data_IF_192367798075
#
_entry.id   IF_192367798075
#
_cell.length_a   1.000
_cell.length_b   1.000
_cell.length_c   1.000
_cell.angle_alpha   90.00
_cell.angle_beta   90.00
_cell.angle_gamma   90.00
#
_symmetry.space_group_name_H-M   'P 1'
#
loop_
_entity.id
_entity.type
_entity.pdbx_description
1 polymer ?
#
# COMPACT_ATOMS: atom_id res chain seq x y z
N UNK A 1 17.61 -11.17 24.68
CA UNK A 1 17.55 -9.82 23.81
C UNK A 1 15.80 -9.67 23.83
N UNK A 2 15.13 -7.91 24.30
CA UNK A 2 14.30 -7.22 24.63
C UNK A 2 13.39 -7.29 23.62
N UNK A 3 12.12 -7.39 23.36
CA UNK A 3 11.37 -6.83 22.04
C UNK A 3 11.52 -5.93 21.35
N UNK A 4 11.94 -4.75 22.68
CA UNK A 4 12.08 -3.12 21.36
C UNK A 4 13.18 -3.63 20.81
N UNK A 5 14.19 -3.57 21.71
CA UNK A 5 15.47 -4.07 20.96
C UNK A 5 15.48 -5.02 19.36
N UNK A 6 14.80 -6.37 19.44
CA UNK A 6 14.41 -6.04 18.43
C UNK A 6 13.80 -5.56 17.31
N UNK A 7 12.63 -5.04 17.86
CA UNK A 7 11.89 -4.59 16.82
C UNK A 7 12.46 -3.27 16.25
N UNK A 8 13.42 -2.63 16.60
CA UNK A 8 14.64 -1.38 15.81
C UNK A 8 15.08 -2.08 14.42
N UNK A 9 15.31 -3.16 14.33
CA UNK A 9 16.07 -3.57 13.29
C UNK A 9 14.82 -4.38 12.26
N UNK A 10 13.69 -4.53 12.82
CA UNK A 10 12.85 -6.16 12.11
C UNK A 10 11.52 -5.07 11.99
N UNK A 11 11.03 -3.98 12.77
CA UNK A 11 10.04 -3.76 12.65
C UNK A 11 9.53 -3.07 11.41
N UNK A 12 8.09 -3.28 10.85
CA UNK A 12 7.18 -2.71 9.27
C UNK A 12 8.49 -1.42 9.04
N UNK A 13 8.25 -0.21 9.85
CA UNK A 13 9.66 0.84 9.49
C UNK A 13 10.38 0.55 9.15
N UNK A 14 11.44 -0.34 10.01
CA UNK A 14 12.66 -0.82 9.59
C UNK A 14 13.12 -1.26 8.58
N UNK A 15 11.90 -2.46 8.06
CA UNK A 15 12.28 -2.97 7.29
C UNK A 15 11.23 -2.43 5.53
N UNK A 16 10.87 -0.82 5.51
CA UNK A 16 10.22 -0.73 4.60
C UNK A 16 8.78 -1.43 4.11
N UNK A 17 8.16 -2.05 4.71
CA UNK A 17 7.17 -2.48 4.65
C UNK A 17 5.96 -1.75 4.75
N UNK A 18 6.33 -0.70 4.81
CA UNK A 18 4.76 0.33 4.72
C UNK A 18 4.40 0.80 3.88
N UNK A 19 2.99 0.86 3.57
CA UNK A 19 2.32 1.02 2.40
C UNK A 19 2.93 2.12 1.56
N UNK A 20 3.20 2.90 2.32
CA UNK A 20 4.18 4.10 1.39
C UNK A 20 5.33 4.25 0.82
N UNK A 21 6.32 3.09 1.31
CA UNK A 21 6.95 2.63 0.88
C UNK A 21 6.86 1.93 -0.12
N UNK A 22 5.76 1.01 -0.72
CA UNK A 22 5.44 0.36 -1.30
C UNK A 22 4.87 0.85 -2.96
N UNK A 23 4.09 2.11 -2.32
CA UNK A 23 4.00 2.81 -3.66
C UNK A 23 5.22 3.95 -3.38
N UNK A 24 6.20 4.34 -2.97
CA UNK A 24 6.72 5.39 -3.79
C UNK A 24 7.59 5.20 -4.70
N UNK A 25 7.71 3.56 -5.20
CA UNK A 25 8.56 3.43 -6.53
C UNK A 25 7.84 4.48 -7.73
N UNK A 26 6.38 4.85 -7.41
CA UNK A 26 5.77 4.88 -8.44
C UNK A 26 4.83 6.67 -8.26
N UNK A 27 5.23 6.69 -6.93
CA UNK A 27 5.20 8.14 -6.28
C UNK A 27 5.89 9.26 -7.46
N UNK A 28 5.31 10.08 -7.77
CA UNK A 28 5.47 11.77 -8.59
C UNK A 28 4.92 12.59 -7.90
N UNK A 29 6.35 13.42 -7.25
CA UNK A 29 6.22 14.45 -6.53
C UNK A 29 5.59 15.64 -7.15
N UNK A 30 4.29 16.50 -7.33
CA UNK A 30 4.30 17.38 -7.75
C UNK A 30 4.66 18.85 -6.94
N UNK A 31 5.07 19.51 -7.58
CA UNK A 31 5.31 20.78 -6.52
C UNK A 31 5.38 22.01 -7.54
N UNK A 32 5.30 22.85 -6.69
CA UNK A 32 4.99 24.52 -7.29
C UNK A 32 5.52 24.96 -8.37
N UNK A 33 5.07 24.82 -9.33
CA UNK A 33 6.25 25.40 -10.47
C UNK A 33 6.11 27.07 -10.86
N UNK A 34 7.36 27.95 -10.85
CA UNK A 34 7.93 28.79 -10.41
C UNK A 34 7.28 29.39 -11.55
N UNK A 35 6.73 30.83 -12.07
CA UNK A 35 6.18 31.33 -13.12
C UNK A 35 6.50 32.92 -13.34
N UNK A 36 7.68 33.50 -14.24
CA UNK A 36 8.07 34.36 -14.00
C UNK A 36 7.35 35.62 -14.29
N UNK A 37 6.73 35.10 -14.70
CA UNK A 37 5.40 36.83 -15.25
C UNK A 37 4.56 37.02 -14.21
N UNK A 38 4.43 35.90 -13.74
CA UNK A 38 3.67 36.22 -12.40
C UNK A 38 4.69 36.58 -10.88
N UNK A 39 5.86 36.27 -11.28
CA UNK A 39 6.52 36.03 -9.76
C UNK A 39 6.34 35.38 -8.72
N UNK A 40 5.23 34.40 -8.84
CA UNK A 40 4.86 33.67 -7.82
C UNK A 40 5.00 31.80 -8.52
N UNK A 41 4.52 31.21 -7.47
CA UNK A 41 4.58 29.78 -7.50
C UNK A 41 3.05 29.42 -7.47
N UNK A 42 3.26 28.78 -8.79
CA UNK A 42 1.55 28.43 -8.89
C UNK A 42 1.60 26.81 -9.04
N UNK A 43 0.03 26.96 -7.98
CA UNK A 43 -0.19 25.23 -8.29
C UNK A 43 -1.31 24.59 -9.23
N UNK A 44 -1.59 23.85 -9.85
CA UNK A 44 -2.43 23.63 -10.26
C UNK A 44 -3.84 23.21 -9.25
N UNK A 45 -4.79 24.08 -10.16
CA UNK A 45 -6.02 24.99 -8.99
C UNK A 45 -6.73 23.55 -8.50
N UNK A 46 -6.51 22.09 -9.33
CA UNK A 46 -6.80 20.54 -8.84
C UNK A 46 -6.00 20.48 -7.40
N UNK A 47 -4.73 20.64 -7.25
CA UNK A 47 -4.14 20.69 -6.25
C UNK A 47 -3.31 21.32 -5.29
N UNK A 48 -4.16 22.01 -4.63
CA UNK A 48 -3.65 23.16 -3.53
C UNK A 48 -2.82 22.47 -2.37
N UNK A 49 -3.09 21.32 -2.77
CA UNK A 49 -1.89 20.77 -1.29
C UNK A 49 -0.41 19.58 -2.02
N UNK A 50 0.45 19.65 -1.15
CA UNK A 50 1.57 18.78 -1.71
C UNK A 50 1.13 17.41 -2.41
N UNK A 51 0.40 17.28 -2.99
CA UNK A 51 -0.23 15.68 -3.20
C UNK A 51 0.90 14.97 -3.91
N UNK A 52 1.29 13.81 -3.74
CA UNK A 52 1.55 12.71 -4.57
C UNK A 52 1.07 12.33 -5.54
N UNK A 53 1.24 12.17 -6.84
CA UNK A 53 0.25 11.12 -7.67
C UNK A 53 1.02 10.02 -7.19
N UNK A 54 0.16 8.55 -7.47
CA UNK A 54 0.41 7.62 -7.40
C UNK A 54 -0.10 6.75 -8.44
N UNK A 55 0.65 6.13 -9.13
CA UNK A 55 -0.18 5.21 -10.30
C UNK A 55 0.47 4.07 -9.54
N UNK A 56 -1.19 3.85 -8.72
CA UNK A 56 -1.30 2.05 -8.30
C UNK A 56 -1.49 1.41 -9.10
N UNK A 57 -1.48 1.30 -10.57
CA UNK A 57 -1.61 -0.04 -11.26
C UNK A 57 0.26 -0.51 -11.36
N UNK A 58 1.54 0.55 -11.64
CA UNK A 58 2.26 0.26 -11.54
C UNK A 58 2.96 -0.48 -10.53
N UNK A 59 2.45 -0.84 -9.39
CA UNK A 59 3.20 -1.20 -8.13
C UNK A 59 2.86 -3.06 -7.98
N UNK A 60 3.84 -3.40 -7.48
CA UNK A 60 3.67 -4.76 -7.72
C UNK A 60 3.58 -4.99 -5.93
N UNK A 61 2.04 -4.70 -5.98
CA UNK A 61 0.88 -5.44 -4.74
C UNK A 61 0.92 -6.45 -3.97
N UNK A 62 1.80 -7.60 -4.77
CA UNK A 62 1.46 -8.86 -4.60
C UNK A 62 2.12 -9.83 -3.63
N UNK A 63 3.56 -9.32 -4.77
CA UNK A 63 5.23 -8.93 -3.74
C UNK A 63 5.11 -8.76 -2.50
N UNK A 64 4.68 -7.39 -3.00
CA UNK A 64 4.80 -6.48 -1.37
C UNK A 64 4.01 -7.36 0.14
N UNK A 65 2.51 -8.06 -0.51
CA UNK A 65 2.02 -8.42 0.55
C UNK A 65 2.21 -10.03 0.78
N UNK A 66 3.23 -10.67 0.27
CA UNK A 66 3.72 -12.29 0.44
C UNK A 66 4.68 -11.67 1.60
N UNK A 67 5.73 -10.28 1.32
CA UNK A 67 6.89 -10.00 2.29
C UNK A 67 6.24 -9.28 3.32
N UNK A 68 5.45 -9.02 3.01
CA UNK A 68 4.50 -8.57 4.49
C UNK A 68 4.24 -9.50 5.83
N UNK A 69 3.19 -10.75 4.68
CA UNK A 69 3.33 -11.90 5.60
C UNK A 69 3.70 -12.50 6.07
N UNK A 70 5.05 -12.79 5.35
CA UNK A 70 6.38 -13.41 6.30
C UNK A 70 6.54 -12.58 7.13
N UNK A 71 6.94 -10.95 7.14
CA UNK A 71 7.08 -10.37 8.67
C UNK A 71 6.06 -10.59 9.52
N UNK A 72 4.93 -10.72 9.49
CA UNK A 72 3.81 -10.92 9.95
C UNK A 72 4.07 -12.47 10.84
N UNK A 73 4.19 -13.24 10.33
CA UNK A 73 4.50 -14.97 10.65
C UNK A 73 5.68 -14.39 11.68
N UNK A 74 6.82 -13.37 11.49
CA UNK A 74 8.17 -13.45 12.45
C UNK A 74 7.74 -12.51 13.71
N UNK A 75 6.75 -11.88 13.62
CA UNK A 75 6.39 -11.22 14.42
C UNK A 75 4.77 -12.19 15.92
N UNK A 76 4.64 -12.96 14.73
CA UNK A 76 3.42 -13.84 15.58
C UNK A 76 4.58 -15.20 16.57
N UNK A 77 5.55 -15.22 15.75
CA UNK A 77 6.47 -16.68 16.39
C UNK A 77 7.33 -15.61 17.52
N UNK A 78 8.24 -14.25 17.21
CA UNK A 78 8.49 -13.94 18.02
C UNK A 78 7.35 -13.46 19.25
N UNK A 79 6.41 -13.45 19.38
CA UNK A 79 5.50 -13.23 20.36
C UNK A 79 5.55 -13.97 21.56
N UNK A 80 5.01 -15.47 20.83
CA UNK A 80 4.89 -17.17 20.69
C UNK A 80 6.26 -17.12 22.14
N UNK A 81 6.88 -16.68 20.97
CA UNK A 81 8.72 -17.41 22.02
C UNK A 81 8.79 -16.32 23.51
N UNK A 82 8.08 -15.39 23.32
CA UNK A 82 8.67 -14.32 24.40
C UNK A 82 7.90 -14.94 25.17
N UNK A 83 6.16 -14.94 25.29
CA UNK A 83 4.76 -15.32 26.27
C UNK A 83 5.39 -16.95 26.63
N UNK A 84 5.81 -17.72 25.81
CA UNK A 84 6.02 -18.95 26.11
C UNK A 84 7.45 -19.42 26.51
N UNK A 85 8.23 -18.05 26.68
CA UNK A 85 10.00 -17.72 27.61
C UNK A 85 9.34 -17.64 29.13
N UNK A 86 8.24 -16.78 28.98
CA UNK A 86 7.58 -16.39 30.07
C UNK A 86 6.99 -17.03 31.53
N UNK A 87 6.87 -18.34 30.89
CA UNK A 87 5.65 -19.36 31.59
C UNK A 87 6.60 -19.90 32.47
N UNK A 88 6.21 -20.46 33.52
CA UNK A 88 6.65 -21.84 34.10
C UNK A 88 6.50 -22.89 33.82
N UNK A 89 7.18 -24.03 34.17
CA UNK A 89 7.25 -25.63 33.51
C UNK A 89 5.79 -26.36 33.78
N UNK A 90 5.31 -25.76 34.91
CA UNK A 90 3.64 -26.44 35.10
C UNK A 90 2.85 -25.87 34.24
N UNK A 91 2.53 -24.70 34.21
CA UNK A 91 1.96 -24.13 33.27
C UNK A 91 2.51 -24.52 31.33
N UNK A 92 3.30 -24.66 31.22
CA UNK A 92 3.75 -25.26 29.59
C UNK A 92 2.92 -26.76 29.44
N UNK A 93 3.07 -27.31 30.81
CA UNK A 93 2.68 -28.86 30.58
C UNK A 93 0.59 -28.81 30.58
N UNK A 94 0.42 -27.40 30.93
CA UNK A 94 -1.45 -27.97 30.52
C UNK A 94 -1.64 -27.41 29.25
N UNK A 95 -0.64 -26.80 28.59
CA UNK A 95 -0.84 -27.26 27.01
C UNK A 95 -0.24 -28.65 26.33
N UNK A 96 0.43 -29.18 26.89
CA UNK A 96 0.50 -30.84 26.38
C UNK A 96 1.23 -30.40 25.40
N UNK A 97 2.66 -29.55 25.06
CA UNK A 97 3.69 -29.36 24.24
C UNK A 97 4.42 -28.62 24.64
N UNK A 98 5.94 -29.28 23.92
CA UNK A 98 7.40 -28.79 24.24
C UNK A 98 8.01 -27.24 23.28
N UNK A 99 6.70 -27.42 22.57
CA UNK A 99 6.94 -26.24 21.61
C UNK A 99 5.85 -24.97 21.63
N UNK A 100 6.56 -23.60 21.76
CA UNK A 100 5.46 -22.73 21.79
C UNK A 100 4.72 -22.54 21.08
N UNK A 101 3.00 -22.20 22.07
CA UNK A 101 1.75 -22.45 21.54
C UNK A 101 1.19 -20.92 20.80
N UNK A 102 0.87 -20.98 19.54
CA UNK A 102 0.33 -19.75 19.34
C UNK A 102 -0.33 -18.68 20.03
N UNK A 103 0.04 -17.91 20.40
CA UNK A 103 -0.76 -16.34 21.35
C UNK A 103 -2.19 -15.83 21.14
N UNK A 104 -2.07 -16.11 19.97
CA UNK A 104 -2.68 -15.58 19.34
C UNK A 104 -4.66 -16.74 19.47
N UNK A 105 -3.86 -17.62 19.34
CA UNK A 105 -5.64 -18.85 19.72
C UNK A 105 -5.54 -19.06 20.84
N UNK A 106 -4.75 -19.04 22.09
CA UNK A 106 -4.85 -19.41 23.49
C UNK A 106 -4.40 -17.69 24.07
N UNK A 107 -5.28 -17.24 23.72
CA UNK A 107 -4.65 -15.68 24.37
C UNK A 107 -5.52 -15.54 25.64
N UNK A 108 -6.67 -15.87 26.31
CA UNK A 108 -6.93 -15.91 27.30
C UNK A 108 -6.33 -16.70 28.76
N UNK A 109 -5.87 -17.86 27.82
CA UNK A 109 -5.37 -18.52 29.05
C UNK A 109 -3.90 -18.41 28.85
N UNK A 110 -3.13 -17.71 27.87
CA UNK A 110 -2.16 -17.47 27.99
C UNK A 110 -2.06 -16.25 29.16
N UNK A 111 -3.21 -15.05 29.15
CA UNK A 111 -3.05 -14.11 29.90
C UNK A 111 -3.42 -14.39 31.26
N UNK A 112 -4.41 -14.98 31.73
CA UNK A 112 -4.51 -15.93 32.83
C UNK A 112 -3.27 -16.29 33.51
N UNK A 113 -2.56 -16.89 32.61
CA UNK A 113 -1.18 -17.72 33.41
C UNK A 113 0.04 -16.82 34.07
N UNK A 114 0.17 -15.62 32.69
CA UNK A 114 0.97 -14.69 32.98
C UNK A 114 0.58 -13.71 34.28
N UNK A 115 -1.03 -13.47 34.67
CA UNK A 115 -1.65 -12.59 35.97
C UNK A 115 -1.33 -13.84 37.00
N UNK A 116 -1.87 -15.27 36.59
CA UNK A 116 -1.38 -16.24 38.33
C UNK A 116 0.48 -15.89 38.64
N UNK A 117 0.90 -15.85 37.47
CA UNK A 117 2.79 -15.42 37.66
C UNK A 117 3.02 -14.04 38.10
N UNK A 118 1.99 -13.32 38.17
CA UNK A 118 2.01 -11.89 38.16
C UNK A 118 2.69 -10.91 37.59
N UNK A 119 3.45 -11.24 36.61
CA UNK A 119 3.78 -10.43 34.61
C UNK A 119 5.02 -10.61 34.88
N UNK A 120 5.29 -12.00 34.91
CA UNK A 120 6.84 -12.37 34.60
C UNK A 120 7.85 -11.73 33.41
N UNK A 121 7.14 -10.95 32.45
CA UNK A 121 7.61 -9.78 31.42
C UNK A 121 6.82 -8.92 31.72
N UNK A 122 7.81 -7.48 31.17
CA UNK A 122 6.88 -5.89 31.09
C UNK A 122 5.71 -6.36 30.27
N UNK A 123 4.81 -5.44 30.40
CA UNK A 123 3.47 -5.46 29.48
C UNK A 123 3.80 -5.42 28.41
N UNK A 124 4.47 -4.04 28.30
CA UNK A 124 4.79 -3.34 27.28
C UNK A 124 5.53 -3.80 25.90
N UNK A 125 6.27 -4.92 26.41
CA UNK A 125 7.04 -5.96 25.33
C UNK A 125 5.72 -6.61 24.22
N UNK A 126 4.67 -7.09 25.09
CA UNK A 126 3.63 -8.02 24.53
C UNK A 126 2.72 -6.45 23.40
N UNK A 127 2.43 -5.44 24.35
CA UNK A 127 1.30 -4.87 23.23
C UNK A 127 2.59 -4.18 22.27
N UNK A 128 3.95 -3.76 22.68
CA UNK A 128 4.55 -3.21 21.22
C UNK A 128 4.42 -4.54 19.94
N UNK A 129 4.55 -5.53 20.29
CA UNK A 129 4.12 -6.99 19.07
C UNK A 129 3.19 -6.82 18.70
N UNK A 130 2.18 -6.70 19.46
CA UNK A 130 0.40 -6.30 19.09
C UNK A 130 0.18 -5.45 17.82
N UNK A 131 0.83 -4.47 18.50
CA UNK A 131 0.66 -3.59 18.00
C UNK A 131 1.14 -3.38 16.38
N UNK A 132 2.58 -3.66 16.02
CA UNK A 132 3.19 -4.19 15.32
C UNK A 132 1.97 -4.67 14.09
N UNK A 133 2.02 -6.02 15.14
CA UNK A 133 0.56 -7.15 14.24
C UNK A 133 -0.36 -6.30 13.96
N UNK A 134 -1.11 -5.57 14.10
CA UNK A 134 -2.27 -4.92 13.78
C UNK A 134 -1.95 -3.63 12.61
N UNK A 135 -0.83 -3.07 12.94
CA UNK A 135 -0.73 -2.31 11.95
C UNK A 135 -0.25 -3.15 10.95
N UNK A 136 0.55 -4.35 10.39
CA UNK A 136 0.77 -4.96 9.58
C UNK A 136 -0.81 -5.36 8.62
N UNK A 137 -1.48 -6.12 9.48
CA UNK A 137 -2.99 -6.19 8.90
C UNK A 137 -3.87 -5.46 8.23
N UNK A 138 -3.25 -4.36 8.87
CA UNK A 138 -3.90 -2.81 8.34
C UNK A 138 -3.14 -2.55 7.24
N UNK A 139 -2.37 -2.68 6.98
CA UNK A 139 -1.20 -2.38 5.69
C UNK A 139 -1.83 -3.68 4.76
N UNK A 140 -2.01 -4.48 4.65
CA UNK A 140 -2.55 -5.92 4.37
C UNK A 140 -3.91 -5.74 3.44
N UNK A 141 -4.55 -5.02 4.48
CA UNK A 141 -6.23 -4.85 3.69
C UNK A 141 -6.12 -3.57 2.59
N UNK A 142 -4.95 -2.29 3.21
CA UNK A 142 -5.18 -1.32 2.26
C UNK A 142 -4.34 -1.70 0.88
N UNK A 143 -3.90 -2.82 1.21
CA UNK A 143 -2.54 -3.37 -0.32
C UNK A 143 -3.87 -4.15 -0.70
N UNK A 144 -4.83 -5.10 -0.26
CA UNK A 144 -6.17 -5.73 -0.89
C UNK A 144 -7.25 -4.36 -1.86
N UNK A 145 -7.06 -3.62 -0.75
CA UNK A 145 -8.24 -2.49 -1.33
C UNK A 145 -7.46 -1.67 -2.72
N UNK A 146 -6.33 -1.20 -2.62
CA UNK A 146 -5.85 -0.86 -3.89
C UNK A 146 -5.66 -1.59 -5.13
N UNK A 147 -5.63 -2.83 -4.91
CA UNK A 147 -5.54 -3.64 -5.58
C UNK A 147 -6.70 -4.01 -6.42
N UNK A 148 -8.18 -4.15 -5.41
CA UNK A 148 -9.39 -4.31 -6.00
C UNK A 148 -9.09 -2.26 -6.98
N UNK A 149 -9.38 -1.39 -6.07
CA UNK A 149 -9.57 -0.07 -6.52
C UNK A 149 -8.59 0.17 -8.17
N UNK A 150 -7.74 -0.54 -8.10
CA UNK A 150 -6.54 -0.67 -9.79
C UNK A 150 -7.61 -1.84 -10.95
N UNK A 151 -7.97 -2.70 -10.17
CA UNK A 151 -8.25 -3.38 -11.32
C UNK A 151 -10.04 -3.12 -11.70
N UNK A 152 -10.72 -2.63 -11.16
CA UNK A 152 -11.78 -1.78 -11.22
C UNK A 152 -11.74 -0.63 -12.12
N UNK A 153 -10.68 0.09 -11.92
CA UNK A 153 -10.32 1.19 -12.86
C UNK A 153 -10.27 1.13 -14.52
N UNK A 154 -9.27 0.08 -14.39
CA UNK A 154 -8.84 -0.61 -15.78
C UNK A 154 -10.14 -1.37 -16.31
N UNK A 155 -11.11 -2.11 -15.53
CA UNK A 155 -11.89 -2.94 -16.17
C UNK A 155 -13.31 -1.83 -17.17
N UNK A 156 -13.40 -0.66 -16.46
CA UNK A 156 -14.32 0.45 -16.40
C UNK A 156 -13.82 1.19 -17.87
N UNK A 157 -12.59 1.24 -17.95
CA UNK A 157 -12.22 2.22 -19.01
C UNK A 157 -12.11 0.70 -20.58
N UNK A 158 -11.83 -0.34 -20.22
CA UNK A 158 -12.05 -1.06 -21.28
C UNK A 158 -13.43 -0.97 -21.97
N UNK A 159 -14.85 -1.29 -20.63
CA UNK A 159 -16.25 -1.37 -21.00
C UNK A 159 -16.61 0.65 -21.82
N UNK A 160 -16.07 1.40 -21.39
CA UNK A 160 -16.37 2.94 -21.94
C UNK A 160 -15.48 2.71 -23.75
N UNK A 161 -14.65 2.30 -23.88
CA UNK A 161 -13.30 2.50 -24.96
C UNK A 161 -14.33 0.71 -25.88
N UNK A 162 -14.67 -0.14 -25.80
CA UNK A 162 -16.11 -1.24 -26.29
C UNK A 162 -17.00 -0.46 -26.99
N UNK A 163 -17.59 0.60 -25.61
CA UNK A 163 -18.98 0.97 -25.97
C UNK A 163 -18.93 2.09 -27.05
N UNK A 164 -17.78 2.95 -26.84
CA UNK A 164 -17.32 3.85 -28.43
C UNK A 164 -16.99 3.39 -29.40
N UNK A 165 -16.55 1.98 -29.37
CA UNK A 165 -16.02 1.02 -31.10
C UNK A 165 -17.41 -0.12 -31.51
N UNK A 166 -18.35 0.07 -30.55
CA UNK A 166 -19.87 -0.53 -30.91
C UNK A 166 -20.79 0.08 -31.68
N UNK A 167 -20.56 1.65 -32.07
CA UNK A 167 -21.73 2.15 -32.96
C UNK A 167 -21.56 1.64 -34.23
N UNK A 168 -23.27 1.54 -34.77
CA UNK A 168 -23.19 0.88 -36.20
C UNK A 168 -22.62 1.33 -37.37
N UNK A 169 -22.03 1.05 -38.18
CA UNK A 169 -21.66 0.86 -39.48
C UNK A 169 -21.86 1.87 -40.06
N UNK A 170 -21.05 3.57 -40.22
CA UNK A 170 -21.74 4.46 -41.28
C UNK A 170 -21.23 3.59 -42.23
N UNK A 171 -21.30 3.57 -43.48
CA UNK A 171 -21.29 3.22 -44.51
C UNK A 171 -20.36 3.72 -45.50
N UNK A 172 -19.65 3.23 -46.23
CA UNK A 172 -19.00 3.70 -47.11
C UNK A 172 -19.44 4.44 -48.00
N UNK A 173 -19.10 5.92 -48.05
CA UNK A 173 -19.22 6.88 -48.98
C UNK A 173 -18.07 7.45 -49.95
N UNK A 174 -17.90 6.78 -51.20
CA UNK A 174 -16.42 7.10 -51.79
C UNK A 174 -15.73 8.31 -51.24
N UNK A 175 -14.55 8.34 -51.98
CA UNK A 175 -14.08 9.68 -51.45
C UNK A 175 -14.31 10.70 -52.66
N UNK A 176 -14.79 11.53 -52.30
CA UNK A 176 -15.19 13.08 -52.65
C UNK A 176 -14.23 13.61 -53.18
N UNK A 177 -13.22 14.16 -54.14
CA UNK A 177 -12.25 15.13 -54.59
C UNK A 177 -11.89 16.06 -53.65
N UNK A 178 -10.96 16.40 -52.77
CA UNK A 178 -10.47 17.14 -51.96
C UNK A 178 -10.39 18.45 -53.26
N UNK A 179 -11.23 19.04 -53.20
CA UNK A 179 -11.14 20.49 -53.85
C UNK A 179 -9.74 21.37 -52.92
N UNK A 180 -8.61 20.80 -53.10
CA UNK A 180 -7.55 21.85 -52.72
C UNK A 180 -7.95 23.42 -52.33
N UNK A 181 -8.33 23.71 -51.39
CA UNK A 181 -8.31 25.37 -50.66
C UNK A 181 -7.07 26.47 -51.04
N UNK A 182 -7.06 26.82 -51.95
CA UNK A 182 -5.87 27.60 -52.24
C UNK A 182 -5.61 28.76 -51.87
N UNK A 183 -4.36 28.59 -51.29
CA UNK A 183 -4.19 29.56 -50.28
C UNK A 183 -3.33 30.41 -51.11
N UNK A 184 -3.69 31.61 -50.60
CA UNK A 184 -3.32 33.01 -50.46
C UNK A 184 -2.74 33.64 -51.87
N UNK A 185 -4.07 33.58 -52.86
CA UNK A 185 -3.80 35.05 -54.23
C UNK A 185 -4.25 36.49 -53.37
N UNK A 186 -3.08 36.94 -52.78
CA UNK A 186 -3.35 38.54 -52.42
C UNK A 186 -1.93 39.00 -51.97
N UNK A 187 -0.73 39.18 -52.30
CA UNK A 187 0.05 40.11 -52.05
C UNK A 187 0.83 40.32 -53.23
N UNK A 188 -0.15 41.81 -53.30
CA UNK A 188 0.32 42.89 -53.96
C UNK A 188 1.63 43.40 -53.46
N UNK A 189 2.54 43.60 -54.09
CA UNK A 189 3.61 44.75 -54.20
C UNK A 189 3.72 45.30 -54.91
N UNK A 190 3.35 46.92 -54.26
CA UNK A 190 3.65 48.36 -54.73
C UNK A 190 5.36 48.29 -54.67
N UNK A 191 6.06 48.75 -55.44
CA UNK A 191 7.32 48.95 -55.85
C UNK A 191 7.55 50.72 -55.22
#
# INVERSE_FOLDING_TARGET
>A
MSSASWLRANSLVARRLTIIDALAPTAIPQSAKFVPILEKYIYSKVFDEQLTLVNPSAVNLEEYKTRLQGALQDYHRRLDLIVWRALTQEEKDKFGSDKPVSFQEHREALLGALESLGWPLPREEVSLLEDQISMGLTFLQQASDLQRASKQSTSTRDTEIEQRTESPLIREQKPKRRRTLDTLRGQRVLA
#
